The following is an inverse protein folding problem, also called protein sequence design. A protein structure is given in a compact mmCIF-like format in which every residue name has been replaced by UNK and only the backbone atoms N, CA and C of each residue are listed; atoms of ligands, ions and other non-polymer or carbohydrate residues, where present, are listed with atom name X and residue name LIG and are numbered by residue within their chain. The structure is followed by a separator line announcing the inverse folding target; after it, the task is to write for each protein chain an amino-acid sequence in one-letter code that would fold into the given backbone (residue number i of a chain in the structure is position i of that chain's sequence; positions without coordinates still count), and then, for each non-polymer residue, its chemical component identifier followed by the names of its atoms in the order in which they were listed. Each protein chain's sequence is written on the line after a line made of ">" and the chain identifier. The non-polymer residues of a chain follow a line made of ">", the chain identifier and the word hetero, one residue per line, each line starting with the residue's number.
data_IF_152983899487
#
_entry.id   IF_152983899487
#
_cell.length_a   1.000
_cell.length_b   1.000
_cell.length_c   1.000
_cell.angle_alpha   90.00
_cell.angle_beta   90.00
_cell.angle_gamma   90.00
#
_symmetry.space_group_name_H-M   'P 1'
#
loop_
_entity.id
_entity.type
_entity.pdbx_description
1 polymer ?
#
# COMPACT_ATOMS: atom_id res chain seq x y z
N UNK A 1 3.98 22.48 20.98
CA UNK A 1 3.80 20.89 20.68
C UNK A 1 5.08 20.93 20.06
N UNK A 2 5.97 19.92 20.52
CA UNK A 2 7.04 19.00 20.18
C UNK A 2 6.61 18.22 18.63
N UNK A 3 6.58 18.51 17.23
CA UNK A 3 6.58 17.51 15.96
C UNK A 3 7.60 15.97 16.52
N UNK A 4 6.99 15.21 16.23
CA UNK A 4 7.57 13.84 16.33
C UNK A 4 8.44 13.82 14.91
N UNK A 5 9.96 13.18 15.59
CA UNK A 5 10.85 13.18 14.21
C UNK A 5 10.73 12.15 12.96
N UNK A 6 11.35 11.85 12.17
CA UNK A 6 10.94 11.04 11.00
C UNK A 6 11.96 9.97 10.83
N UNK A 7 11.72 8.60 11.28
CA UNK A 7 12.85 7.60 11.38
C UNK A 7 13.39 7.14 11.08
N UNK A 8 14.49 7.15 10.68
CA UNK A 8 15.73 6.76 9.93
C UNK A 8 15.41 6.11 8.41
N UNK A 9 14.66 4.50 8.72
CA UNK A 9 13.85 4.14 7.96
C UNK A 9 12.51 4.30 7.28
N UNK A 10 12.38 5.55 7.20
CA UNK A 10 11.11 6.24 6.59
C UNK A 10 10.66 5.44 5.24
N UNK A 11 12.00 5.49 4.69
CA UNK A 11 11.25 5.27 3.31
C UNK A 11 11.25 3.69 3.16
N UNK A 12 11.69 2.64 3.72
CA UNK A 12 11.47 1.52 3.68
C UNK A 12 9.62 1.44 4.44
N UNK A 13 9.21 2.08 5.22
CA UNK A 13 8.53 1.89 6.16
C UNK A 13 7.59 2.31 5.45
N UNK A 14 7.30 3.68 4.68
CA UNK A 14 6.68 3.97 3.46
C UNK A 14 6.27 3.37 2.63
N UNK A 15 7.31 2.74 1.61
CA UNK A 15 6.91 1.78 0.67
C UNK A 15 6.39 0.47 1.35
N UNK A 16 6.58 -0.34 2.82
CA UNK A 16 5.65 -1.43 3.47
C UNK A 16 4.25 -0.67 3.76
N UNK A 17 4.16 0.75 3.78
CA UNK A 17 2.61 0.73 4.48
C UNK A 17 2.11 0.97 2.93
N UNK A 18 2.48 1.43 2.07
CA UNK A 18 1.86 1.29 0.68
C UNK A 18 1.23 0.43 0.03
N UNK A 19 2.39 -0.89 0.03
CA UNK A 19 2.68 -2.51 -0.18
C UNK A 19 1.00 -2.70 0.67
N UNK A 20 0.67 -2.22 1.89
CA UNK A 20 -0.61 -3.09 2.75
C UNK A 20 -2.11 -2.72 1.90
N UNK A 21 -2.06 -1.69 0.85
CA UNK A 21 -3.32 -0.65 0.12
C UNK A 21 -4.36 -0.52 0.94
N UNK A 22 -4.23 -0.52 1.89
CA UNK A 22 -5.35 -0.41 3.34
C UNK A 22 -5.35 2.01 3.38
N UNK A 23 -4.37 2.43 3.21
CA UNK A 23 -4.95 3.80 3.10
C UNK A 23 -6.07 4.11 2.10
N UNK A 24 -6.60 5.32 2.55
CA UNK A 24 -7.95 5.53 1.67
C UNK A 24 -9.09 4.43 1.51
N UNK A 25 -9.17 3.52 2.24
CA UNK A 25 -9.87 2.43 2.07
C UNK A 25 -11.69 2.46 3.20
N UNK A 26 -12.55 1.89 2.58
CA UNK A 26 -13.35 1.84 3.60
C UNK A 26 -13.06 1.25 4.86
N UNK A 27 -13.77 1.54 5.77
CA UNK A 27 -14.09 0.98 7.33
C UNK A 27 -14.11 -0.53 6.85
N UNK A 28 -13.28 -1.54 7.97
CA UNK A 28 -14.05 -2.99 7.34
C UNK A 28 -14.43 -3.11 9.31
N UNK A 29 -15.00 -4.52 9.47
CA UNK A 29 -15.41 -4.49 10.71
C UNK A 29 -14.63 -5.62 11.10
N UNK A 30 -13.59 -6.21 10.77
CA UNK A 30 -12.39 -6.88 11.18
C UNK A 30 -11.17 -5.74 12.61
N UNK A 31 -11.22 -4.52 11.62
CA UNK A 31 -10.92 -3.58 13.17
C UNK A 31 -11.51 -2.80 13.77
N UNK A 32 -12.63 -2.55 13.28
CA UNK A 32 -13.78 -2.33 14.02
C UNK A 32 -14.37 -3.14 15.37
N UNK A 33 -14.19 -3.71 14.98
CA UNK A 33 -13.98 -5.38 16.08
C UNK A 33 -12.93 -4.99 17.18
N UNK A 34 -12.08 -5.01 16.94
CA UNK A 34 -10.53 -5.00 17.38
C UNK A 34 -10.71 -3.88 18.43
N UNK A 35 -11.04 -2.26 17.83
CA UNK A 35 -11.10 -0.75 18.52
C UNK A 35 -12.42 -0.98 19.28
N UNK A 36 -13.45 -1.72 19.35
CA UNK A 36 -14.52 -1.42 19.90
C UNK A 36 -14.30 -2.56 21.48
N UNK A 37 -13.22 -3.68 21.21
CA UNK A 37 -13.37 -4.69 22.23
C UNK A 37 -12.19 -3.92 22.84
N UNK A 38 -11.31 -3.18 22.39
CA UNK A 38 -10.33 -2.25 23.06
C UNK A 38 -10.74 -1.07 24.44
N UNK A 39 -12.06 -0.62 23.68
CA UNK A 39 -13.30 0.54 24.64
C UNK A 39 -13.68 -0.48 25.76
N UNK A 40 -13.91 -1.33 25.84
CA UNK A 40 -14.79 -2.12 26.17
C UNK A 40 -13.87 -3.12 27.65
N UNK A 41 -12.37 -3.54 26.96
CA UNK A 41 -11.68 -4.09 28.23
C UNK A 41 -10.82 -2.98 29.15
N UNK A 42 -10.38 -1.96 28.22
CA UNK A 42 -9.95 -0.71 29.08
C UNK A 42 -10.43 0.10 29.52
N UNK A 43 -12.31 -0.01 29.44
CA UNK A 43 -13.22 0.86 30.04
C UNK A 43 -12.48 2.66 29.54
N UNK A 44 -11.74 2.67 28.19
CA UNK A 44 -11.95 4.17 27.70
C UNK A 44 -12.64 4.24 26.77
N UNK A 45 -12.87 5.93 26.43
CA UNK A 45 -14.03 6.15 25.73
C UNK A 45 -13.20 5.92 24.22
N UNK A 46 -12.49 6.07 23.97
CA UNK A 46 -11.71 6.34 22.64
C UNK A 46 -10.82 5.21 22.49
N UNK A 47 -10.53 4.65 21.48
CA UNK A 47 -9.92 3.61 20.61
C UNK A 47 -9.73 3.58 19.31
N UNK A 48 -8.42 4.10 18.85
CA UNK A 48 -8.38 3.99 17.08
C UNK A 48 -7.17 3.28 16.80
N UNK A 49 -7.15 2.68 15.65
CA UNK A 49 -6.51 2.59 14.79
C UNK A 49 -6.07 3.83 13.73
N UNK A 50 -4.98 3.51 12.80
CA UNK A 50 -3.87 4.55 12.58
C UNK A 50 -3.05 4.29 11.88
N UNK A 51 -2.66 4.69 10.52
CA UNK A 51 -1.04 4.29 9.40
C UNK A 51 -0.79 5.45 9.64
N UNK A 52 0.23 5.87 9.97
CA UNK A 52 1.19 7.15 9.44
C UNK A 52 1.54 7.15 8.16
N UNK A 53 1.03 8.58 7.30
CA UNK A 53 1.89 8.07 5.65
C UNK A 53 2.96 9.63 6.02
N UNK A 54 3.91 9.97 4.88
CA UNK A 54 4.62 11.09 5.06
C UNK A 54 4.28 12.33 6.11
N UNK A 55 2.56 12.71 5.74
CA UNK A 55 2.36 14.15 6.41
C UNK A 55 1.20 14.00 6.70
N UNK A 56 0.61 12.79 6.95
CA UNK A 56 -0.63 12.62 7.70
C UNK A 56 -1.05 11.48 8.43
N UNK A 57 -1.42 11.51 9.30
CA UNK A 57 -2.43 9.87 10.06
C UNK A 57 -3.28 10.24 9.57
N UNK A 58 -3.50 8.77 9.15
CA UNK A 58 -5.15 8.31 8.27
C UNK A 58 -5.59 6.94 9.46
N UNK A 59 -7.01 7.10 9.98
CA UNK A 59 -7.89 6.63 10.90
C UNK A 59 -8.48 5.65 9.91
N UNK A 60 -7.61 4.08 10.36
CA UNK A 60 -8.83 3.03 9.73
C UNK A 60 -9.78 2.22 10.48
N UNK A 61 -9.69 2.95 11.61
CA UNK A 61 -11.03 2.14 12.54
C UNK A 61 -10.87 3.08 13.65
N UNK A 62 -12.52 3.95 14.10
CA UNK A 62 -12.54 4.63 15.68
C UNK A 62 -13.39 4.40 16.21
N UNK A 63 -13.21 4.41 17.11
CA UNK A 63 -14.76 4.57 18.53
C UNK A 63 -14.40 5.40 19.08
N UNK A 64 -15.42 5.70 19.44
CA UNK A 64 -15.71 7.62 20.46
C UNK A 64 -15.18 8.44 19.77
N UNK A 65 -14.42 9.13 18.25
CA UNK A 65 -13.65 9.92 17.87
C UNK A 65 -14.44 10.15 16.28
N UNK A 66 -14.42 10.77 15.76
CA UNK A 66 -15.08 10.62 14.36
C UNK A 66 -14.06 12.37 13.80
N UNK A 67 -13.16 11.37 13.24
CA UNK A 67 -11.79 12.24 12.74
C UNK A 67 -11.08 10.41 11.73
N UNK A 68 -11.15 11.23 10.47
CA UNK A 68 -10.82 10.01 9.24
C UNK A 68 -9.25 10.48 9.00
N UNK A 69 -8.87 11.53 8.92
CA UNK A 69 -7.04 11.64 9.19
C UNK A 69 -6.91 13.12 9.85
N UNK A 70 -5.77 13.00 10.62
CA UNK A 70 -4.87 13.97 11.29
C UNK A 70 -3.92 14.52 10.58
N UNK A 71 -3.12 15.73 10.71
CA UNK A 71 -1.63 16.29 10.68
C UNK A 71 -0.80 15.17 11.02
N UNK A 72 0.33 14.63 10.68
CA UNK A 72 1.38 13.32 11.23
C UNK A 72 2.16 14.53 12.07
N UNK A 73 2.91 15.71 12.22
CA UNK A 73 3.59 16.37 12.42
C UNK A 73 2.95 17.16 14.19
N UNK A 74 1.69 16.87 14.60
CA UNK A 74 0.87 16.95 15.66
C UNK A 74 -0.15 15.90 15.98
N UNK A 75 0.66 15.03 16.00
CA UNK A 75 0.14 13.13 16.38
C UNK A 75 0.60 13.03 17.57
N UNK A 76 0.04 12.36 18.79
CA UNK A 76 0.65 11.28 19.28
C UNK A 76 1.28 10.09 18.88
N UNK A 77 0.81 9.52 17.94
CA UNK A 77 0.96 8.47 16.77
C UNK A 77 2.22 8.48 16.03
N UNK A 78 2.91 9.35 15.81
CA UNK A 78 4.07 9.90 15.05
C UNK A 78 5.03 9.84 15.89
N UNK A 79 4.90 9.63 16.83
CA UNK A 79 5.62 9.95 18.42
C UNK A 79 5.84 8.14 18.67
N UNK A 80 4.92 7.59 18.42
CA UNK A 80 5.08 5.84 18.91
C UNK A 80 5.33 5.09 17.87
N UNK A 81 5.42 5.38 16.59
CA UNK A 81 5.83 4.51 15.86
C UNK A 81 7.37 5.00 15.33
N UNK A 82 8.26 6.31 16.24
CA UNK A 82 10.24 5.95 16.51
C UNK A 82 10.41 4.55 17.78
N UNK A 83 9.74 3.91 17.97
CA UNK A 83 9.99 2.92 18.66
C UNK A 83 9.39 1.53 18.41
N UNK A 84 9.42 0.34 19.18
CA UNK A 84 9.62 -0.94 19.26
C UNK A 84 8.58 -0.97 20.76
N UNK A 85 8.37 0.08 21.29
CA UNK A 85 7.81 -0.06 22.72
C UNK A 85 6.44 0.54 22.77
N UNK A 86 5.39 0.48 23.59
CA UNK A 86 4.45 0.90 23.58
C UNK A 86 4.76 2.49 24.47
N UNK A 87 4.10 3.69 23.68
CA UNK A 87 4.26 5.02 24.70
C UNK A 87 2.81 4.91 25.28
N UNK A 88 3.30 5.71 26.43
CA UNK A 88 1.77 6.04 27.63
C UNK A 88 2.12 7.10 28.43
N UNK A 89 1.20 8.36 28.04
CA UNK A 89 1.41 9.31 28.43
C UNK A 89 0.07 9.24 29.50
N UNK A 90 0.39 9.64 31.18
CA UNK A 90 -0.57 9.40 31.73
C UNK A 90 -1.45 10.82 32.33
N UNK A 91 -0.60 11.88 31.98
CA UNK A 91 -1.58 13.07 31.53
C UNK A 91 -1.03 13.80 30.86
N UNK A 92 -1.35 14.30 29.41
CA UNK A 92 -1.02 15.27 28.36
C UNK A 92 -1.04 15.97 28.67
N UNK A 93 -1.50 17.04 29.52
CA UNK A 93 -1.65 18.34 30.09
C UNK A 93 -0.15 18.63 30.96
N UNK A 94 0.78 17.67 31.35
CA UNK A 94 1.61 17.78 31.79
C UNK A 94 3.03 17.30 31.05
N UNK A 95 2.12 16.65 29.87
CA UNK A 95 3.47 16.13 28.69
C UNK A 95 4.14 16.96 27.91
N UNK A 96 4.80 17.51 28.04
CA UNK A 96 6.23 18.59 27.36
C UNK A 96 5.55 18.67 25.63
N UNK A 97 5.66 17.06 25.41
CA UNK A 97 4.93 16.73 24.07
C UNK A 97 3.98 17.20 23.41
N UNK A 98 2.91 17.39 24.18
CA UNK A 98 1.20 17.21 23.96
C UNK A 98 1.12 18.16 25.04
N UNK A 99 0.95 19.11 25.47
CA UNK A 99 0.39 19.90 26.31
C UNK A 99 -0.13 21.17 26.12
N UNK A 100 -0.22 21.20 24.65
CA UNK A 100 -0.61 22.41 23.60
C UNK A 100 -1.18 21.85 22.55
N UNK A 101 -1.27 20.59 22.63
CA UNK A 101 -1.92 20.14 21.19
C UNK A 101 -3.58 20.66 21.49
N UNK A 102 -4.10 20.69 20.07
CA UNK A 102 -5.76 21.32 19.84
C UNK A 102 -6.89 20.10 20.57
N UNK A 103 -6.33 19.13 21.11
CA UNK A 103 -6.89 17.90 21.40
C UNK A 103 -7.16 17.53 22.73
N UNK A 104 -5.73 17.77 23.73
CA UNK A 104 -5.80 18.11 24.92
C UNK A 104 -6.69 19.80 25.20
N UNK A 105 -6.36 20.52 24.58
CA UNK A 105 -6.70 21.87 24.98
C UNK A 105 -7.64 22.03 24.37
N UNK A 106 -8.72 21.93 23.61
CA UNK A 106 -9.91 21.71 23.20
C UNK A 106 -10.61 20.29 23.51
N UNK A 107 -11.68 19.82 22.68
CA UNK A 107 -12.62 18.78 22.86
C UNK A 107 -12.00 17.80 21.85
N UNK A 108 -11.72 16.56 22.14
CA UNK A 108 -12.44 16.02 23.44
C UNK A 108 -11.84 15.98 24.96
N UNK A 109 -10.75 17.38 24.92
CA UNK A 109 -10.06 16.91 25.37
C UNK A 109 -9.20 15.78 26.75
N UNK A 110 -8.50 15.19 25.60
CA UNK A 110 -7.50 14.07 25.85
C UNK A 110 -6.52 14.39 26.83
N UNK A 111 -6.42 13.31 27.98
CA UNK A 111 -5.13 13.09 29.19
C UNK A 111 -4.85 12.19 29.61
N UNK A 112 -5.28 11.26 28.79
CA UNK A 112 -4.61 9.38 28.33
C UNK A 112 -4.25 9.50 27.40
N UNK A 113 -3.46 8.67 27.02
CA UNK A 113 -3.28 8.40 26.05
C UNK A 113 -1.99 7.00 26.23
N UNK A 114 -2.47 5.88 25.24
CA UNK A 114 -1.44 4.85 25.13
C UNK A 114 -1.30 4.51 23.85
N UNK A 115 -0.29 3.96 23.54
CA UNK A 115 -0.06 3.80 22.24
C UNK A 115 0.72 2.57 21.87
N UNK A 116 0.48 1.39 20.77
CA UNK A 116 1.14 0.33 20.91
C UNK A 116 1.24 0.35 19.08
N UNK A 117 2.65 0.84 18.56
CA UNK A 117 3.20 0.10 17.49
C UNK A 117 2.17 -1.29 16.95
N UNK A 118 2.29 -0.70 16.01
CA UNK A 118 2.46 -1.96 14.25
C UNK A 118 3.12 -2.17 13.35
N UNK A 119 3.44 -3.12 13.55
CA UNK A 119 4.60 -3.81 12.62
C UNK A 119 4.71 -4.36 11.61
N UNK A 120 4.70 -4.39 10.00
CA UNK A 120 4.67 -5.01 9.33
C UNK A 120 6.17 -5.80 9.11
N UNK A 121 6.92 -6.48 8.82
CA UNK A 121 8.15 -7.05 8.07
C UNK A 121 9.55 -5.89 8.54
N UNK A 122 8.81 -5.91 9.84
CA UNK A 122 10.33 -4.78 10.98
C UNK A 122 9.92 -3.65 10.93
N UNK A 123 9.07 -2.95 10.20
CA UNK A 123 8.40 -1.68 10.10
C UNK A 123 7.17 -1.45 10.34
N UNK A 124 7.21 -0.01 11.62
CA UNK A 124 6.46 0.49 12.56
C UNK A 124 5.17 1.34 11.45
N UNK A 125 4.49 1.05 11.00
CA UNK A 125 3.62 1.18 10.26
C UNK A 125 2.36 2.32 10.23
N UNK A 126 1.83 1.48 11.55
CA UNK A 126 0.85 2.55 11.79
C UNK A 126 0.69 2.13 13.89
N UNK A 127 -0.27 2.54 14.65
CA UNK A 127 -1.06 2.23 16.04
C UNK A 127 -2.43 1.84 16.19
N UNK A 128 -2.23 0.93 16.85
CA UNK A 128 -3.67 1.18 17.71
C UNK A 128 -3.48 1.81 19.13
N UNK A 129 -4.17 2.78 19.39
CA UNK A 129 -4.24 3.30 21.18
C UNK A 129 -6.00 3.87 21.58
N UNK A 130 -5.16 3.79 23.25
CA UNK A 130 -6.17 4.03 23.41
C UNK A 130 -6.21 5.33 24.14
N UNK A 131 -7.45 6.09 24.50
CA UNK A 131 -7.78 7.60 24.73
C UNK A 131 -8.67 8.03 25.51
N UNK A 132 -8.58 8.52 26.82
CA UNK A 132 -9.45 8.77 28.22
C UNK A 132 -9.30 10.63 28.26
N UNK A 133 -10.14 10.99 28.71
CA UNK A 133 -10.22 12.41 29.29
C UNK A 133 -9.96 12.40 30.15
N UNK A 134 -9.54 11.30 31.15
CA UNK A 134 -9.04 11.61 32.64
C UNK A 134 -7.58 11.11 32.45
N UNK A 135 -6.89 11.04 33.01
CA UNK A 135 -5.47 10.55 33.40
C UNK A 135 -5.56 9.05 33.78
N UNK A 136 -4.65 8.26 33.63
CA UNK A 136 -4.87 7.21 33.96
C UNK A 136 -3.29 6.67 34.35
N UNK A 137 -2.69 6.04 35.10
CA UNK A 137 -1.53 5.51 35.60
C UNK A 137 -0.96 4.09 34.71
N UNK A 138 -0.10 4.21 34.01
CA UNK A 138 0.58 3.12 33.49
C UNK A 138 0.57 1.47 33.91
N UNK A 139 0.47 1.42 35.52
CA UNK A 139 0.03 0.09 35.95
C UNK A 139 -1.40 0.13 36.50
N UNK A 140 -1.76 1.05 35.92
CA UNK A 140 -3.44 0.35 35.79
C UNK A 140 -4.28 -0.27 34.39
N UNK A 141 -2.73 -0.38 33.74
CA UNK A 141 -3.10 -0.85 32.53
C UNK A 141 -2.72 -2.64 31.71
N UNK A 142 -3.24 -3.49 31.64
CA UNK A 142 -2.47 -5.26 31.24
C UNK A 142 -1.88 -4.14 30.23
N UNK A 143 -0.69 -4.50 29.91
CA UNK A 143 0.07 -4.12 28.38
C UNK A 143 0.05 -5.07 27.78
N UNK A 144 -0.26 -6.64 28.15
CA UNK A 144 -0.35 -7.98 27.51
C UNK A 144 -1.33 -7.76 26.36
N UNK A 145 -2.64 -7.15 26.81
CA UNK A 145 -3.81 -7.16 26.48
C UNK A 145 -3.66 -6.37 25.18
N UNK A 146 -3.06 -4.88 25.42
CA UNK A 146 -2.71 -3.95 24.17
C UNK A 146 -1.98 -4.62 22.86
N UNK A 147 -0.77 -5.53 23.47
CA UNK A 147 0.03 -6.13 22.67
C UNK A 147 -0.71 -7.41 22.16
N UNK A 148 -1.82 -7.88 22.75
CA UNK A 148 -2.63 -8.87 21.86
C UNK A 148 -3.44 -8.53 20.89
N UNK A 149 -4.31 -7.68 21.09
CA UNK A 149 -5.21 -6.94 20.34
C UNK A 149 -4.01 -5.78 19.15
N UNK A 150 -2.48 -5.69 19.16
CA UNK A 150 -1.87 -5.15 18.22
C UNK A 150 -1.44 -5.91 17.48
N UNK A 151 -1.32 -7.60 17.69
CA UNK A 151 -0.67 -8.83 17.35
C UNK A 151 -1.98 -8.93 16.32
N UNK A 152 -2.79 -8.81 16.95
CA UNK A 152 -4.47 -9.74 15.83
C UNK A 152 -4.33 -8.47 14.71
N UNK A 153 -4.19 -6.92 15.01
CA UNK A 153 -4.25 -6.01 13.76
C UNK A 153 -3.12 -6.33 12.89
N UNK A 154 -1.93 -6.65 13.26
CA UNK A 154 -0.58 -7.09 12.72
C UNK A 154 -1.21 -8.43 11.61
N UNK A 155 -1.41 -9.50 12.09
CA UNK A 155 -2.13 -10.58 11.49
C UNK A 155 -2.78 -10.33 10.17
N UNK A 156 -4.07 -9.23 10.65
CA UNK A 156 -4.96 -8.70 9.46
C UNK A 156 -4.05 -7.90 8.28
N UNK A 157 -3.50 -7.21 8.70
CA UNK A 157 -2.25 -6.81 7.45
C UNK A 157 -1.61 -7.78 6.88
N UNK A 158 -0.77 -8.71 7.56
CA UNK A 158 -0.15 -9.61 7.00
C UNK A 158 -1.00 -10.70 5.80
N UNK A 159 -2.45 -10.92 6.48
CA UNK A 159 -3.32 -11.65 5.54
C UNK A 159 -3.28 -10.92 4.27
N UNK A 160 -3.62 -9.57 4.37
CA UNK A 160 -3.79 -8.46 3.69
C UNK A 160 -2.89 -8.72 2.53
N UNK A 161 -1.42 -8.09 2.71
CA UNK A 161 -0.68 -8.61 1.95
C UNK A 161 -0.63 -9.87 0.74
N UNK A 162 -0.76 -11.07 1.57
CA UNK A 162 -0.63 -12.12 1.12
C UNK A 162 -1.83 -12.38 0.11
N UNK A 163 -2.68 -12.11 0.17
CA UNK A 163 -4.30 -11.74 -0.62
C UNK A 163 -4.03 -11.22 -1.43
N UNK A 164 -3.30 -9.92 -1.80
CA UNK A 164 -2.91 -9.09 -2.47
C UNK A 164 -1.63 -8.92 -3.55
N UNK A 165 -0.75 -10.06 -3.22
CA UNK A 165 0.56 -10.06 -3.61
C UNK A 165 0.68 -11.40 -4.74
N UNK A 166 1.28 -11.67 -5.66
CA UNK A 166 1.53 -12.70 -6.56
C UNK A 166 3.04 -13.45 -5.71
N UNK A 167 2.65 -14.41 -5.19
CA UNK A 167 4.04 -15.23 -4.62
C UNK A 167 5.02 -15.37 -5.42
N UNK A 168 5.19 -15.29 -6.69
CA UNK A 168 6.54 -15.83 -7.23
C UNK A 168 7.14 -14.54 -7.37
N UNK A 169 6.58 -13.30 -8.56
CA UNK A 169 6.95 -12.45 -8.39
C UNK A 169 7.55 -11.03 -7.56
N UNK A 170 6.61 -11.16 -6.40
CA UNK A 170 6.50 -10.25 -5.10
C UNK A 170 5.82 -9.16 -5.76
N UNK A 171 5.00 -8.74 -7.22
CA UNK A 171 4.07 -7.69 -7.55
C UNK A 171 2.61 -8.18 -6.87
N UNK A 172 2.11 -6.89 -7.23
CA UNK A 172 0.21 -6.92 -7.33
C UNK A 172 -0.45 -8.20 -8.04
N UNK A 173 -1.11 -9.03 -7.39
CA UNK A 173 -1.79 -10.19 -8.04
C UNK A 173 -3.00 -9.14 -8.68
N UNK A 174 -4.04 -10.14 -9.49
CA UNK A 174 -4.84 -9.65 -10.38
C UNK A 174 -5.74 -8.80 -9.39
N UNK A 175 -6.13 -9.02 -8.06
CA UNK A 175 -7.38 -8.36 -6.99
C UNK A 175 -6.33 -7.28 -6.29
N UNK A 176 -5.37 -7.44 -6.35
CA UNK A 176 -4.08 -6.61 -5.57
C UNK A 176 -4.59 -5.32 -6.54
N UNK A 177 -4.54 -5.66 -8.24
CA UNK A 177 -4.13 -4.59 -9.02
C UNK A 177 -5.63 -3.87 -9.29
N UNK A 178 -6.41 -4.78 -9.14
CA UNK A 178 -7.82 -3.74 -9.44
C UNK A 178 -8.23 -2.96 -8.30
N UNK A 179 -8.21 -3.30 -6.63
CA UNK A 179 -7.99 -2.97 -5.72
C UNK A 179 -7.61 -1.13 -5.73
N UNK A 180 -6.15 -1.29 -5.91
CA UNK A 180 -5.56 0.16 -5.97
C UNK A 180 -6.11 0.96 -7.65
N UNK A 181 -5.77 0.27 -8.35
CA UNK A 181 -6.25 0.82 -9.81
C UNK A 181 -7.62 1.49 -10.05
N UNK A 182 -8.60 0.96 -9.73
CA UNK A 182 -9.68 1.55 -9.45
C UNK A 182 -9.89 2.77 -8.25
N UNK A 183 -9.32 2.77 -7.17
CA UNK A 183 -9.50 3.93 -6.40
C UNK A 183 -8.22 4.91 -6.71
N UNK A 184 -7.22 4.42 -7.93
CA UNK A 184 -6.26 5.47 -8.52
C UNK A 184 -7.15 6.08 -9.80
N UNK A 185 -7.56 5.76 -10.62
CA UNK A 185 -9.03 5.68 -11.48
C UNK A 185 -9.61 6.88 -11.12
N UNK A 186 -10.27 6.73 -10.41
CA UNK A 186 -11.04 7.83 -9.44
C UNK A 186 -10.67 8.51 -9.11
N UNK A 187 -9.25 8.96 -8.37
CA UNK A 187 -9.11 10.15 -7.83
C UNK A 187 -8.22 10.97 -9.01
N UNK A 188 -7.49 9.94 -10.19
CA UNK A 188 -6.85 10.91 -11.36
C UNK A 188 -8.08 11.60 -11.68
N UNK A 189 -9.43 10.66 -11.81
CA UNK A 189 -10.55 11.04 -12.47
C UNK A 189 -10.83 12.82 -12.21
N UNK A 190 -11.37 12.56 -10.93
CA UNK A 190 -11.64 13.63 -9.87
C UNK A 190 -10.43 14.82 -10.17
N UNK A 191 -9.54 14.52 -9.95
CA UNK A 191 -8.46 15.52 -9.80
C UNK A 191 -7.79 16.17 -11.07
N UNK A 192 -8.66 15.65 -12.51
CA UNK A 192 -8.23 15.41 -13.93
C UNK A 192 -6.85 15.39 -14.22
N UNK A 193 -5.98 14.44 -13.50
CA UNK A 193 -4.87 14.28 -14.13
C UNK A 193 -4.97 12.94 -14.81
N UNK A 194 -3.65 13.22 -16.10
CA UNK A 194 -3.77 12.21 -16.97
C UNK A 194 -3.35 10.58 -16.39
N UNK A 195 -3.25 9.90 -16.95
CA UNK A 195 -2.60 8.43 -16.72
C UNK A 195 -2.79 7.56 -17.53
N UNK A 196 -2.34 6.27 -17.67
CA UNK A 196 -1.98 5.47 -18.97
C UNK A 196 -1.84 3.96 -17.91
N UNK A 197 -2.25 3.23 -19.00
CA UNK A 197 -2.60 1.59 -18.58
C UNK A 197 -1.72 0.78 -19.64
N UNK A 198 -1.13 0.09 -19.19
CA UNK A 198 0.04 -0.45 -20.30
C UNK A 198 -0.65 -2.20 -19.81
N UNK A 199 -0.80 -3.41 -20.52
CA UNK A 199 -1.23 -4.19 -20.34
C UNK A 199 0.05 -5.41 -21.53
N UNK A 200 0.52 -6.06 -20.70
CA UNK A 200 1.98 -6.88 -21.16
C UNK A 200 1.60 -8.29 -20.89
N UNK A 201 2.18 -8.71 -22.29
CA UNK A 201 2.05 -10.52 -22.34
C UNK A 201 3.91 -10.93 -23.12
N UNK A 202 3.94 -12.00 -22.20
CA UNK A 202 5.42 -12.58 -22.88
C UNK A 202 5.16 -13.42 -23.53
N UNK A 203 5.92 -12.67 -24.80
CA UNK A 203 6.36 -13.26 -26.19
C UNK A 203 6.71 -15.07 -25.94
N UNK A 204 5.84 -16.11 -26.54
CA UNK A 204 6.10 -17.48 -26.78
C UNK A 204 6.86 -18.16 -25.13
N UNK A 205 6.00 -17.61 -24.34
CA UNK A 205 6.29 -18.63 -22.64
C UNK A 205 5.88 -19.84 -22.79
N UNK A 206 5.05 -20.41 -23.29
CA UNK A 206 4.85 -21.72 -23.47
C UNK A 206 5.97 -22.40 -23.95
N UNK A 207 6.36 -21.97 -25.41
CA UNK A 207 7.41 -22.61 -25.45
C UNK A 207 8.83 -22.78 -24.62
N UNK A 208 9.15 -21.44 -23.49
CA UNK A 208 10.19 -21.88 -22.79
C UNK A 208 10.64 -22.78 -22.27
N UNK A 209 8.96 -22.77 -21.13
CA UNK A 209 8.53 -23.71 -20.19
C UNK A 209 8.46 -25.38 -21.12
N UNK A 210 8.21 -25.49 -22.21
CA UNK A 210 7.79 -26.92 -22.85
C UNK A 210 9.69 -27.31 -22.94
N UNK A 211 10.00 -26.39 -23.33
CA UNK A 211 11.83 -26.41 -23.70
C UNK A 211 13.11 -27.10 -22.44
N UNK A 212 12.86 -25.64 -21.31
CA UNK A 212 13.34 -25.23 -20.78
C UNK A 212 12.91 -25.73 -19.36
N UNK A 213 11.63 -26.09 -19.16
CA UNK A 213 11.02 -26.52 -17.68
C UNK A 213 10.81 -25.48 -17.41
N UNK A 214 9.52 -25.63 -15.90
CA UNK A 214 9.19 -24.32 -15.37
C UNK A 214 9.73 -24.08 -14.42
N UNK A 215 10.73 -24.39 -13.69
CA UNK A 215 11.78 -23.57 -13.24
C UNK A 215 12.63 -22.54 -13.93
N UNK A 216 12.80 -22.42 -15.40
CA UNK A 216 13.15 -21.74 -16.24
C UNK A 216 11.89 -20.36 -16.27
N UNK A 217 11.17 -21.40 -16.56
CA UNK A 217 9.64 -20.62 -16.84
C UNK A 217 9.27 -19.32 -15.42
N UNK A 218 9.65 -19.77 -14.37
CA UNK A 218 9.40 -18.98 -13.04
C UNK A 218 10.68 -18.21 -13.11
N UNK A 219 11.67 -18.21 -13.60
CA UNK A 219 12.71 -17.72 -13.52
C UNK A 219 12.44 -16.46 -14.35
N UNK A 220 11.98 -16.89 -15.92
CA UNK A 220 11.57 -15.04 -16.49
C UNK A 220 10.45 -14.58 -16.05
N UNK A 221 9.46 -15.40 -15.50
CA UNK A 221 8.49 -14.37 -14.87
C UNK A 221 9.38 -13.67 -13.63
N UNK A 222 9.63 -13.96 -13.21
CA UNK A 222 11.06 -13.01 -11.55
C UNK A 222 11.61 -11.99 -12.75
N UNK A 223 13.00 -12.29 -13.96
CA UNK A 223 13.33 -10.97 -14.11
C UNK A 223 12.29 -10.14 -14.73
N UNK A 224 11.41 -10.47 -15.64
CA UNK A 224 10.52 -9.53 -16.18
C UNK A 224 9.53 -8.63 -15.33
N UNK A 225 9.24 -9.60 -14.14
CA UNK A 225 8.98 -8.72 -12.79
C UNK A 225 9.80 -7.33 -12.33
N UNK A 226 11.04 -7.88 -12.01
CA UNK A 226 12.36 -7.47 -11.87
C UNK A 226 12.34 -6.08 -12.61
N UNK A 227 12.51 -6.26 -13.95
CA UNK A 227 12.63 -5.25 -14.75
C UNK A 227 11.78 -4.43 -14.77
N UNK A 228 10.04 -4.85 -14.48
CA UNK A 228 9.05 -3.36 -14.15
C UNK A 228 9.22 -2.49 -13.26
N UNK A 229 9.95 -3.38 -12.01
CA UNK A 229 9.85 -2.64 -10.47
C UNK A 229 11.47 -1.26 -11.20
N UNK A 230 12.28 -1.93 -11.54
CA UNK A 230 12.94 -0.98 -11.73
C UNK A 230 12.80 0.40 -13.15
N UNK A 231 11.86 0.19 -13.69
CA UNK A 231 11.88 0.85 -15.16
C UNK A 231 10.67 1.82 -14.42
N UNK A 232 9.58 1.29 -14.10
CA UNK A 232 8.58 2.20 -13.26
C UNK A 232 8.80 2.80 -12.33
N UNK A 233 7.80 3.68 -11.72
CA UNK A 233 8.51 4.47 -10.19
C UNK A 233 7.21 4.07 -9.24
N UNK A 234 7.69 4.25 -7.91
CA UNK A 234 6.98 3.59 -6.57
C UNK A 234 5.44 3.74 -6.57
N UNK A 235 4.94 4.77 -6.99
CA UNK A 235 3.69 5.39 -7.52
C UNK A 235 3.10 4.68 -8.67
N UNK A 236 3.28 4.22 -9.47
CA UNK A 236 2.83 3.08 -10.05
C UNK A 236 2.28 1.48 -9.86
N UNK A 237 1.18 1.25 -10.54
CA UNK A 237 0.25 0.14 -9.85
C UNK A 237 1.03 -1.30 -10.98
N UNK A 238 2.45 -1.92 -10.26
CA UNK A 238 2.95 -3.28 -11.04
C UNK A 238 2.20 -4.46 -10.80
N UNK A 239 1.64 -5.10 -11.51
CA UNK A 239 1.03 -6.20 -11.09
C UNK A 239 0.92 -7.58 -12.24
N UNK A 240 1.06 -8.65 -11.84
CA UNK A 240 1.01 -10.30 -12.66
C UNK A 240 -0.84 -9.98 -12.38
N UNK A 241 -1.60 -10.09 -13.62
CA UNK A 241 -2.65 -10.34 -14.02
C UNK A 241 -2.77 -12.26 -13.37
N UNK A 242 -1.83 -13.02 -14.54
CA UNK A 242 -1.87 -14.34 -15.25
C UNK A 242 -1.12 -14.99 -15.26
N UNK A 243 -0.89 -16.02 -16.15
CA UNK A 243 0.36 -16.73 -15.88
C UNK A 243 1.56 -16.20 -16.64
N UNK A 244 1.29 -15.28 -18.00
CA UNK A 244 2.31 -14.19 -18.26
C UNK A 244 2.02 -13.20 -18.75
N UNK A 245 0.92 -12.90 -17.93
CA UNK A 245 0.29 -11.10 -18.35
C UNK A 245 0.22 -10.53 -17.22
N UNK A 246 0.82 -9.19 -17.23
CA UNK A 246 1.56 -7.98 -16.61
C UNK A 246 0.59 -7.07 -16.64
N UNK A 247 0.61 -6.33 -15.87
CA UNK A 247 0.05 -5.22 -16.31
C UNK A 247 0.28 -3.65 -14.83
N UNK A 248 0.26 -2.36 -15.77
CA UNK A 248 0.94 -1.23 -15.35
C UNK A 248 -0.27 -0.19 -15.26
N UNK A 249 -0.20 0.31 -14.32
CA UNK A 249 -1.07 1.57 -14.25
C UNK A 249 -0.20 3.02 -13.35
N UNK A 250 0.34 3.84 -14.43
CA UNK A 250 0.85 5.07 -14.44
C UNK A 250 0.35 6.23 -13.89
N UNK A 251 0.09 6.69 -12.90
CA UNK A 251 0.01 8.33 -13.05
C UNK A 251 0.08 9.23 -13.72
N UNK A 252 -0.08 10.23 -13.86
CA UNK A 252 0.79 11.19 -14.48
C UNK A 252 1.74 11.49 -15.65
N UNK A 253 1.61 9.95 -16.30
CA UNK A 253 2.35 10.14 -17.27
C UNK A 253 1.14 9.51 -19.15
N UNK A 254 1.88 10.15 -19.86
CA UNK A 254 1.24 9.97 -21.05
C UNK A 254 1.62 8.88 -21.70
N UNK A 255 1.25 8.60 -23.06
CA UNK A 255 1.86 7.50 -23.89
C UNK A 255 3.03 7.80 -24.29
N UNK A 256 3.50 9.21 -24.48
CA UNK A 256 5.22 9.22 -25.19
C UNK A 256 5.76 9.26 -24.25
N UNK A 257 5.70 9.56 -22.33
CA UNK A 257 6.58 8.99 -21.53
C UNK A 257 6.72 7.76 -21.64
N UNK A 258 5.80 6.99 -21.93
CA UNK A 258 5.43 5.72 -21.59
C UNK A 258 6.53 4.93 -22.67
N UNK A 259 6.48 5.15 -23.83
CA UNK A 259 7.19 4.50 -25.19
C UNK A 259 8.48 4.79 -25.24
N UNK A 260 8.81 5.64 -24.01
CA UNK A 260 10.07 5.82 -23.38
C UNK A 260 10.69 4.68 -22.26
N UNK A 261 9.77 4.45 -21.46
CA UNK A 261 10.12 3.17 -20.98
C UNK A 261 10.07 1.94 -21.21
N UNK A 262 8.67 2.10 -22.48
CA UNK A 262 9.33 0.47 -22.90
C UNK A 262 10.67 0.41 -23.51
N UNK A 263 10.97 1.22 -24.46
CA UNK A 263 12.10 0.74 -24.83
C UNK A 263 13.28 0.42 -23.76
N UNK A 264 13.41 1.31 -23.01
CA UNK A 264 14.32 0.89 -21.99
C UNK A 264 14.11 -0.53 -21.47
N UNK A 265 12.80 -0.83 -21.13
CA UNK A 265 12.40 -2.18 -20.77
C UNK A 265 12.70 -3.52 -21.34
N UNK A 266 12.83 -3.17 -23.01
CA UNK A 266 13.13 -3.92 -23.85
C UNK A 266 14.45 -4.12 -23.83
N UNK A 267 15.12 -2.90 -23.62
CA UNK A 267 16.76 -3.20 -23.70
C UNK A 267 17.73 -3.52 -22.33
N UNK A 268 16.31 -3.63 -21.24
CA UNK A 268 16.96 -4.39 -20.16
C UNK A 268 16.86 -5.62 -19.96
N UNK A 269 16.15 -6.15 -20.84
CA UNK A 269 15.77 -7.64 -21.54
C UNK A 269 16.70 -8.49 -21.83
N UNK A 270 17.37 -7.83 -22.91
CA UNK A 270 18.24 -8.07 -24.14
C UNK A 270 19.73 -8.31 -22.94
N UNK A 271 19.58 -7.69 -21.93
CA UNK A 271 20.75 -8.04 -20.75
C UNK A 271 20.71 -8.86 -20.32
N UNK A 272 19.44 -9.30 -20.11
CA UNK A 272 19.11 -10.60 -18.88
C UNK A 272 19.90 -11.40 -19.02
N UNK A 273 20.74 -12.12 -17.81
CA UNK A 273 21.04 -13.48 -18.26
C UNK A 273 19.87 -14.76 -18.03
N UNK A 274 19.43 -14.99 -19.11
CA UNK A 274 19.01 -16.45 -19.73
C UNK A 274 19.57 -17.53 -20.35
N UNK A 275 19.41 -18.43 -20.30
CA UNK A 275 19.69 -19.67 -21.13
C UNK A 275 19.69 -18.84 -23.00
N UNK A 276 19.77 -19.90 -24.09
CA UNK A 276 19.83 -19.71 -25.42
C UNK A 276 18.68 -18.84 -25.83
N UNK A 277 17.52 -18.12 -25.06
CA UNK A 277 16.57 -17.61 -25.85
C UNK A 277 16.79 -15.98 -25.17
N UNK A 278 15.96 -14.51 -25.92
CA UNK A 278 15.37 -13.02 -24.99
C UNK A 278 14.32 -13.34 -24.92
N UNK A 279 14.18 -12.67 -23.58
CA UNK A 279 12.64 -12.40 -22.95
C UNK A 279 12.17 -11.54 -23.86
N UNK A 280 11.21 -11.82 -24.58
CA UNK A 280 10.43 -11.06 -25.35
C UNK A 280 9.03 -10.94 -25.42
N UNK A 281 8.19 -9.70 -25.37
CA UNK A 281 7.01 -9.28 -24.72
C UNK A 281 6.17 -8.71 -25.63
N UNK A 282 4.89 -8.21 -26.32
CA UNK A 282 4.20 -7.66 -26.31
C UNK A 282 3.16 -7.00 -25.36
N UNK A 283 3.02 -5.81 -25.78
CA UNK A 283 2.15 -4.21 -24.91
C UNK A 283 1.02 -3.57 -25.88
N UNK A 284 -0.12 -3.16 -25.23
CA UNK A 284 -1.20 -2.57 -25.21
C UNK A 284 -0.78 -1.21 -24.01
N UNK A 285 -1.13 0.03 -24.86
CA UNK A 285 -0.70 0.96 -23.88
C UNK A 285 -2.15 2.15 -24.26
N UNK A 286 -2.60 2.08 -23.18
CA UNK A 286 -4.17 2.90 -23.28
C UNK A 286 -4.07 4.02 -22.18
N UNK A 287 -3.58 5.16 -22.87
CA UNK A 287 -3.92 6.51 -22.29
C UNK A 287 -5.39 6.62 -21.98
N UNK A 288 -5.69 7.69 -20.86
CA UNK A 288 -7.29 7.88 -20.67
C UNK A 288 -7.75 8.99 -21.31
N UNK A 289 -8.77 8.80 -21.96
CA UNK A 289 -9.68 9.32 -22.29
C UNK A 289 -11.26 9.07 -21.82
N UNK A 290 -11.71 10.74 -21.47
CA UNK A 290 -12.73 10.14 -20.65
C UNK A 290 -14.18 10.27 -21.23
N UNK A 291 -13.91 10.42 -22.84
CA UNK A 291 -14.95 9.99 -23.44
C UNK A 291 -15.31 8.70 -24.03
N UNK A 292 -13.64 7.93 -24.25
CA UNK A 292 -13.92 6.54 -24.29
C UNK A 292 -14.05 5.42 -23.01
N UNK A 293 -13.30 5.66 -21.63
CA UNK A 293 -12.78 4.78 -20.55
C UNK A 293 -13.97 5.74 -19.48
N UNK A 294 -14.83 4.86 -19.20
CA UNK A 294 -15.98 4.81 -18.01
C UNK A 294 -15.31 4.55 -16.85
N UNK A 295 -14.77 2.98 -17.12
CA UNK A 295 -14.28 2.38 -16.07
C UNK A 295 -13.14 1.94 -16.20
N UNK A 296 -12.27 1.72 -15.35
CA UNK A 296 -11.03 0.88 -15.41
C UNK A 296 -11.06 -0.63 -16.11
N UNK A 297 -11.89 -1.15 -16.13
CA UNK A 297 -12.58 -2.40 -17.37
C UNK A 297 -12.73 -1.97 -18.67
N UNK A 298 -12.93 -1.02 -19.10
CA UNK A 298 -12.97 -0.51 -20.13
C UNK A 298 -11.74 -0.33 -20.80
N UNK A 299 -10.77 0.59 -20.01
CA UNK A 299 -9.58 0.39 -20.35
C UNK A 299 -8.65 -0.88 -20.30
N UNK A 300 -8.61 -1.75 -19.42
CA UNK A 300 -8.12 -3.57 -19.32
C UNK A 300 -8.53 -3.91 -20.88
N UNK A 301 -9.74 -3.81 -20.79
CA UNK A 301 -10.36 -4.89 -22.14
C UNK A 301 -9.69 -4.02 -23.71
N UNK A 302 -9.46 -2.65 -23.29
CA UNK A 302 -9.09 -2.26 -24.79
C UNK A 302 -7.22 -2.37 -24.77
N UNK A 303 -6.84 -2.49 -23.76
CA UNK A 303 -5.63 -2.33 -23.49
C UNK A 303 -5.04 -3.93 -23.51
N UNK A 304 -5.50 -4.49 -23.51
CA UNK A 304 -5.72 -6.66 -23.62
C UNK A 304 -5.59 -6.56 -25.24
N UNK A 305 -6.66 -5.80 -26.22
CA UNK A 305 -7.54 -5.92 -27.79
C UNK A 305 -5.71 -5.09 -28.24
N UNK A 306 -5.13 -3.79 -27.97
CA UNK A 306 -4.17 -3.50 -28.28
C UNK A 306 -2.56 -4.39 -28.20
N UNK A 307 -2.61 -5.08 -27.24
CA UNK A 307 -1.75 -5.88 -26.69
C UNK A 307 -1.96 -7.56 -27.77
N UNK A 308 -3.26 -8.01 -28.02
CA UNK A 308 -3.03 -8.73 -29.15
C UNK A 308 -2.65 -8.67 -30.62
N UNK A 309 -3.10 -7.72 -31.08
CA UNK A 309 -2.63 -6.84 -32.05
C UNK A 309 -1.27 -6.93 -31.87
N UNK A 310 -0.84 -6.27 -31.13
CA UNK A 310 1.20 -6.38 -30.95
C UNK A 310 1.60 -8.14 -31.23
N UNK A 311 0.77 -8.56 -30.54
CA UNK A 311 1.40 -10.44 -30.72
C UNK A 311 1.33 -10.65 -31.54
N UNK A 312 0.22 -10.63 -32.66
CA UNK A 312 0.25 -10.72 -33.89
C UNK A 312 1.05 -10.74 -34.75
N UNK A 313 1.42 -9.32 -34.84
CA UNK A 313 2.20 -8.51 -35.63
C UNK A 313 3.84 -9.17 -35.36
N UNK A 314 4.29 -9.10 -34.16
CA UNK A 314 5.29 -9.84 -33.85
C UNK A 314 5.35 -11.92 -34.38
N UNK A 315 4.31 -11.96 -34.05
CA UNK A 315 4.70 -13.51 -34.51
C UNK A 315 4.46 -13.76 -36.15
N UNK A 316 4.07 -12.69 -37.20
CA UNK A 316 4.46 -12.77 -38.03
C UNK A 316 5.32 -12.74 -38.97
N UNK A 317 6.60 -12.48 -38.59
CA UNK A 317 8.17 -12.75 -38.65
C UNK A 317 9.16 -14.00 -38.22
#
# INVERSE_FOLDING_TARGET
>A
MIPPDIPENEAGRLATLYKLKILDTEQEERFDRITRIACKLFEVPISVISFLEAERQWMKSTQGFDIKEAERKTSFCGHVILSDEIMVVEDATKDKRFHDNPFVLGKPHFRFYLGCPLKIKGYNVGVICLIDNKPRARNEIDHNVIYDLAQMVEMDLEQLQVSITDELTGLSNRRGFLKLASYLFQKCQRGNQLFTLLFFDLDQFKSINDQFGHAEGDMVLKIFANCLLQNFRYNDVIARLGGDEFCVFCSGLNQKDVSGIIQRLKDSLKSAKTKDYTIQFSVGVIQYDPKQHRTLGDMMALADSEMYVSKRGNSSL
#
